data_IF_069086938918
#
_entry.id   IF_069086938918
#
_cell.length_a   1.000
_cell.length_b   1.000
_cell.length_c   1.000
_cell.angle_alpha   90.00
_cell.angle_beta   90.00
_cell.angle_gamma   90.00
#
_symmetry.space_group_name_H-M   'P 1'
#
loop_
_entity.id
_entity.type
_entity.pdbx_description
1 polymer ?
#
# COMPACT_ATOMS: atom_id res chain seq x y z
N UNK A 1 -28.21 -8.81 54.03
CA UNK A 1 -28.01 -7.96 53.14
C UNK A 1 -26.60 -8.48 52.51
N UNK A 2 -26.50 -9.92 52.41
CA UNK A 2 -25.46 -10.78 51.68
C UNK A 2 -25.42 -11.02 50.11
N UNK A 3 -27.01 -10.74 49.93
CA UNK A 3 -27.50 -11.23 48.28
C UNK A 3 -27.34 -10.12 47.05
N UNK A 4 -27.50 -9.13 47.55
CA UNK A 4 -27.52 -7.69 46.73
C UNK A 4 -25.86 -7.02 46.18
N UNK A 5 -24.45 -8.07 46.91
CA UNK A 5 -23.22 -8.16 46.73
C UNK A 5 -22.89 -8.90 45.55
N UNK A 6 -23.99 -10.07 45.46
CA UNK A 6 -23.72 -11.23 44.37
C UNK A 6 -23.66 -10.56 43.34
N UNK A 7 -25.03 -10.03 42.94
CA UNK A 7 -25.67 -9.69 41.92
C UNK A 7 -24.42 -8.53 41.14
N UNK A 8 -24.67 -7.99 42.01
CA UNK A 8 -23.50 -6.26 41.30
C UNK A 8 -22.17 -7.11 40.59
N UNK A 9 -22.11 -8.15 41.57
CA UNK A 9 -20.52 -8.74 41.08
C UNK A 9 -20.93 -9.49 39.70
N UNK A 10 -21.83 -10.39 39.28
CA UNK A 10 -22.34 -11.02 38.11
C UNK A 10 -22.17 -10.09 37.41
N UNK A 11 -23.09 -8.84 37.65
CA UNK A 11 -22.82 -7.62 36.16
C UNK A 11 -21.63 -7.47 36.05
N UNK A 12 -21.14 -7.30 37.42
CA UNK A 12 -19.56 -7.04 36.22
C UNK A 12 -18.90 -7.87 35.73
N UNK A 13 -18.77 -9.10 36.03
CA UNK A 13 -18.50 -10.20 35.13
C UNK A 13 -18.63 -10.25 34.04
N UNK A 14 -20.10 -10.18 33.44
CA UNK A 14 -20.78 -10.12 31.97
C UNK A 14 -20.47 -9.21 31.65
N UNK A 15 -19.87 -7.96 31.85
CA UNK A 15 -19.98 -6.86 31.85
C UNK A 15 -18.02 -7.05 31.20
N UNK A 16 -17.40 -7.84 31.53
CA UNK A 16 -15.53 -7.82 31.10
C UNK A 16 -15.68 -8.33 29.64
N UNK A 17 -16.83 -9.71 29.43
CA UNK A 17 -16.98 -10.33 28.61
C UNK A 17 -17.45 -9.81 27.23
N UNK A 18 -17.87 -8.54 27.01
CA UNK A 18 -18.12 -7.53 26.19
C UNK A 18 -17.49 -6.90 25.84
N UNK A 19 -16.01 -7.25 25.98
CA UNK A 19 -14.88 -6.52 24.98
C UNK A 19 -15.04 -7.50 23.71
N UNK A 20 -15.77 -6.93 22.41
CA UNK A 20 -15.67 -7.19 21.05
C UNK A 20 -14.33 -7.25 20.45
N UNK A 21 -13.67 -8.35 20.28
CA UNK A 21 -12.35 -8.07 19.44
C UNK A 21 -13.12 -7.35 18.35
N UNK A 22 -12.97 -6.05 18.11
CA UNK A 22 -12.87 -5.69 16.72
C UNK A 22 -11.86 -5.86 16.01
N UNK A 23 -11.63 -7.15 15.13
CA UNK A 23 -10.53 -7.31 14.55
C UNK A 23 -11.60 -6.53 12.85
N UNK A 24 -10.46 -5.92 12.42
CA UNK A 24 -10.50 -5.06 11.40
C UNK A 24 -10.59 -6.08 10.43
N UNK A 25 -12.09 -5.84 9.94
CA UNK A 25 -12.57 -7.13 8.52
C UNK A 25 -11.64 -6.70 7.57
N UNK A 26 -11.16 -7.64 6.95
CA UNK A 26 -9.47 -7.53 5.68
C UNK A 26 -10.85 -7.59 4.53
N UNK A 27 -10.01 -6.61 3.86
CA UNK A 27 -11.10 -5.85 2.49
C UNK A 27 -10.64 -6.95 1.58
N UNK A 28 -12.30 -7.25 1.10
CA UNK A 28 -12.50 -8.50 0.48
C UNK A 28 -11.66 -7.48 -1.26
N UNK A 29 -11.01 -8.51 -1.93
CA UNK A 29 -10.18 -8.57 -3.14
C UNK A 29 -11.33 -8.87 -4.05
N UNK A 30 -12.28 -9.45 -4.10
CA UNK A 30 -12.55 -10.06 -5.22
C UNK A 30 -13.08 -9.18 -5.96
N UNK A 31 -13.02 -9.02 -7.21
CA UNK A 31 -14.05 -8.07 -8.31
C UNK A 31 -15.40 -8.68 -8.34
N UNK A 32 -16.28 -7.38 -8.32
CA UNK A 32 -17.88 -7.15 -7.44
C UNK A 32 -18.57 -7.83 -8.75
N UNK A 33 -19.35 -8.70 -8.38
CA UNK A 33 -20.37 -9.02 -9.78
C UNK A 33 -19.73 -10.07 -10.51
N UNK A 34 -18.68 -10.83 -10.25
CA UNK A 34 -18.25 -11.55 -10.99
C UNK A 34 -18.28 -13.10 -10.32
N UNK A 35 -18.59 -14.14 -11.01
CA UNK A 35 -18.97 -15.77 -10.86
C UNK A 35 -17.85 -16.23 -11.41
N UNK A 36 -17.32 -15.97 -11.88
CA UNK A 36 -15.48 -16.65 -12.57
C UNK A 36 -14.56 -16.95 -11.61
N UNK A 37 -13.97 -18.25 -11.10
CA UNK A 37 -13.00 -18.32 -10.48
C UNK A 37 -11.96 -17.83 -10.50
N UNK A 38 -11.17 -17.47 -9.43
CA UNK A 38 -9.20 -16.65 -9.89
C UNK A 38 -8.88 -17.27 -10.93
N UNK A 39 -8.26 -16.58 -11.70
CA UNK A 39 -7.16 -17.25 -12.86
C UNK A 39 -6.00 -17.49 -12.24
N UNK A 40 -5.25 -18.09 -13.01
CA UNK A 40 -3.60 -18.30 -12.75
C UNK A 40 -3.22 -17.17 -12.93
N UNK A 41 -1.81 -16.57 -11.61
CA UNK A 41 -1.64 -15.74 -12.20
C UNK A 41 -0.47 -15.69 -13.37
N UNK A 42 -0.57 -14.09 -13.87
CA UNK A 42 0.17 -13.85 -14.88
C UNK A 42 0.78 -13.03 -15.36
N UNK A 43 2.29 -13.18 -15.39
CA UNK A 43 2.91 -12.58 -15.29
C UNK A 43 3.43 -11.21 -16.63
N UNK A 44 2.28 -10.80 -16.95
CA UNK A 44 1.90 -9.88 -17.82
C UNK A 44 1.39 -9.10 -17.13
N UNK A 45 0.88 -8.98 -16.01
CA UNK A 45 1.09 -7.67 -15.19
C UNK A 45 1.52 -7.46 -13.85
N UNK A 46 2.08 -6.28 -13.19
CA UNK A 46 2.94 -6.13 -12.64
C UNK A 46 2.70 -5.14 -11.35
N UNK A 47 2.33 -5.25 -10.12
CA UNK A 47 2.78 -4.17 -9.77
C UNK A 47 3.65 -3.74 -9.18
N UNK A 48 4.13 -2.38 -8.95
CA UNK A 48 5.60 -1.66 -8.94
C UNK A 48 5.40 -0.66 -8.25
N UNK A 49 6.74 -0.79 -7.15
CA UNK A 49 6.71 1.10 -7.20
C UNK A 49 8.58 1.80 -7.26
N UNK A 50 8.03 3.10 -7.67
CA UNK A 50 8.80 3.62 -8.34
C UNK A 50 10.49 3.55 -7.87
N UNK A 51 11.63 3.75 -8.40
CA UNK A 51 12.94 3.44 -7.81
C UNK A 51 12.92 2.06 -7.26
N UNK A 52 12.20 1.44 -7.06
CA UNK A 52 11.82 -0.13 -6.81
C UNK A 52 12.91 -0.26 -5.23
N UNK A 53 12.18 0.58 -4.13
CA UNK A 53 12.72 0.48 -2.96
C UNK A 53 12.67 -1.12 -2.24
N UNK A 54 13.79 -1.02 -1.41
CA UNK A 54 13.80 -2.71 -0.46
C UNK A 54 12.90 -2.34 1.02
N UNK A 55 13.22 -1.08 1.36
CA UNK A 55 12.61 -0.52 1.79
C UNK A 55 11.39 0.73 2.63
N UNK A 56 10.62 1.43 3.07
CA UNK A 56 10.23 2.27 3.04
C UNK A 56 10.97 3.54 4.34
N UNK A 57 10.46 4.77 4.20
CA UNK A 57 10.89 5.48 4.73
C UNK A 57 9.82 6.29 5.62
N UNK A 58 9.54 6.12 6.88
CA UNK A 58 8.20 6.69 7.50
C UNK A 58 8.25 8.46 7.28
N UNK A 59 6.47 8.69 6.88
CA UNK A 59 6.60 9.71 6.14
C UNK A 59 6.60 9.97 4.77
N UNK A 60 7.51 9.23 4.68
CA UNK A 60 7.64 9.39 2.74
C UNK A 60 6.74 9.24 1.57
N UNK A 61 6.65 9.89 0.32
CA UNK A 61 5.83 9.64 -0.64
C UNK A 61 6.26 8.71 -0.95
N UNK A 62 5.49 7.59 -2.03
CA UNK A 62 6.16 6.71 -3.16
C UNK A 62 5.19 6.69 -3.86
N UNK A 63 5.44 6.27 -5.25
CA UNK A 63 4.58 6.14 -6.44
C UNK A 63 4.07 4.94 -6.61
N UNK A 64 3.08 4.30 -6.67
CA UNK A 64 2.78 2.89 -6.72
C UNK A 64 2.22 2.84 -8.36
N UNK A 65 2.99 1.73 -9.06
CA UNK A 65 2.45 1.60 -10.68
C UNK A 65 2.18 0.10 -10.61
N UNK A 66 0.73 -0.05 -11.45
CA UNK A 66 0.07 -1.59 -11.89
C UNK A 66 -0.28 -1.20 -13.21
N UNK A 67 0.96 -1.98 -14.04
CA UNK A 67 1.41 -2.03 -15.66
C UNK A 67 1.08 -3.43 -16.26
N UNK A 68 0.42 -2.96 -17.15
CA UNK A 68 0.48 -4.27 -18.05
C UNK A 68 2.20 -4.43 -18.65
N UNK A 69 2.86 -5.48 -19.00
CA UNK A 69 3.80 -5.89 -19.58
C UNK A 69 3.86 -6.65 -21.02
N UNK A 70 4.64 -6.45 -21.66
CA UNK A 70 4.78 -6.67 -23.47
C UNK A 70 3.76 -7.90 -23.43
N UNK A 71 3.21 -7.98 -24.88
CA UNK A 71 2.52 -8.91 -25.67
C UNK A 71 3.45 -8.50 -26.82
N UNK A 72 4.29 -9.63 -27.01
CA UNK A 72 5.53 -9.54 -28.14
C UNK A 72 6.38 -8.41 -28.28
N UNK A 73 6.17 -7.45 -29.41
CA UNK A 73 7.38 -6.88 -29.49
C UNK A 73 6.87 -5.32 -29.13
N UNK A 74 5.65 -4.80 -29.17
CA UNK A 74 5.01 -3.68 -29.39
C UNK A 74 3.80 -3.15 -28.41
N UNK A 75 3.03 -4.52 -28.01
CA UNK A 75 1.73 -4.14 -27.52
C UNK A 75 1.66 -4.66 -26.03
N UNK A 76 1.35 -4.46 -25.43
CA UNK A 76 0.74 -3.89 -23.50
C UNK A 76 0.10 -4.51 -23.58
N UNK A 77 0.04 -5.67 -22.50
CA UNK A 77 -1.20 -6.03 -21.89
C UNK A 77 -2.18 -4.88 -21.36
N UNK A 78 -3.19 -5.05 -21.45
CA UNK A 78 -4.24 -4.13 -20.83
C UNK A 78 -5.49 -4.64 -20.04
N UNK A 79 -5.83 -3.77 -19.06
CA UNK A 79 -6.81 -4.68 -18.65
C UNK A 79 -8.24 -3.28 -18.45
N UNK A 80 -9.44 -3.83 -17.82
CA UNK A 80 -10.75 -2.97 -17.98
C UNK A 80 -10.73 -2.45 -16.26
N UNK A 81 -10.33 -3.14 -15.76
CA UNK A 81 -10.42 -2.59 -14.11
C UNK A 81 -9.75 -3.36 -13.22
N UNK A 82 -9.33 -2.85 -11.85
CA UNK A 82 -8.22 -3.41 -11.09
C UNK A 82 -9.30 -3.25 -9.86
N UNK A 83 -8.15 -3.46 -8.37
CA UNK A 83 -8.46 -3.42 -7.69
C UNK A 83 -6.89 -2.92 -6.75
N UNK A 84 -6.46 -2.05 -6.28
CA UNK A 84 -5.12 -1.54 -5.11
C UNK A 84 -5.38 -1.74 -4.03
N UNK A 85 -4.85 -2.29 -2.92
CA UNK A 85 -5.07 -2.57 -1.64
C UNK A 85 -4.16 -2.01 -0.67
N UNK A 86 -3.56 -1.28 0.17
CA UNK A 86 -2.39 -1.18 1.03
C UNK A 86 -2.99 -1.83 2.46
N UNK A 87 -2.35 -3.07 3.26
CA UNK A 87 -2.71 -3.24 4.22
C UNK A 87 -1.70 -3.71 5.14
N UNK A 88 -1.33 -3.51 6.33
CA UNK A 88 -0.38 -4.12 7.22
C UNK A 88 -0.12 -5.66 7.20
N UNK A 89 0.79 -5.83 6.97
CA UNK A 89 1.49 -7.74 7.42
C UNK A 89 0.88 -8.12 8.74
N UNK A 90 0.95 -7.34 9.71
CA UNK A 90 0.52 -7.57 10.80
C UNK A 90 -0.77 -7.35 11.52
N UNK A 91 -1.20 -7.76 12.64
CA UNK A 91 -2.88 -7.89 12.84
C UNK A 91 -2.91 -6.82 14.16
N UNK A 92 -1.96 -5.51 13.85
CA UNK A 92 -1.46 -4.20 14.77
C UNK A 92 -2.52 -3.47 14.25
N UNK A 93 -3.20 -3.37 14.07
CA UNK A 93 -4.50 -2.48 13.42
C UNK A 93 -3.98 -1.02 13.60
N UNK A 94 -2.72 -0.89 13.14
CA UNK A 94 -1.89 0.25 12.33
C UNK A 94 -2.70 0.47 11.09
N UNK A 95 -2.87 2.08 10.51
CA UNK A 95 -2.92 2.01 9.35
C UNK A 95 -1.96 2.18 8.54
N UNK A 96 -1.68 1.07 7.58
CA UNK A 96 -0.90 0.91 6.66
C UNK A 96 -0.35 2.15 5.80
N UNK A 97 -0.72 3.45 6.44
CA UNK A 97 0.00 4.76 5.00
C UNK A 97 -1.15 4.95 4.07
N UNK A 98 -1.08 5.91 3.67
CA UNK A 98 -2.66 6.53 2.80
C UNK A 98 -2.22 6.19 1.41
N UNK A 99 -3.42 6.03 0.87
CA UNK A 99 -3.05 6.02 -0.48
C UNK A 99 -3.96 7.70 -1.05
N UNK A 100 -2.95 7.95 -1.70
CA UNK A 100 -3.94 9.33 -2.44
C UNK A 100 -3.74 9.25 -4.50
N UNK A 101 -4.73 9.37 -4.66
CA UNK A 101 -4.97 9.62 -6.72
C UNK A 101 -4.71 10.94 -7.13
N UNK A 102 -3.86 10.52 -8.14
CA UNK A 102 -3.49 11.51 -9.27
C UNK A 102 -4.09 12.45 -9.94
N UNK A 103 -6.21 12.23 -9.34
CA UNK A 103 -6.83 13.06 -10.17
C UNK A 103 -7.44 12.56 -11.50
N UNK A 104 -7.25 11.82 -11.68
CA UNK A 104 -7.44 10.82 -12.82
C UNK A 104 -9.11 10.07 -13.02
N UNK A 105 -9.51 10.65 -14.37
CA UNK A 105 -11.38 10.50 -14.22
C UNK A 105 -11.07 8.50 -14.27
N UNK A 106 -10.34 7.76 -14.19
CA UNK A 106 -10.29 6.60 -14.38
C UNK A 106 -9.98 5.77 -12.98
N UNK A 107 -9.81 6.39 -12.52
CA UNK A 107 -9.86 5.71 -10.91
C UNK A 107 -10.18 6.56 -9.62
N UNK A 108 -10.57 5.64 -8.73
CA UNK A 108 -11.62 6.51 -7.80
C UNK A 108 -11.51 5.03 -6.07
N UNK A 109 -11.65 5.80 -5.01
CA UNK A 109 -11.46 4.98 -4.16
C UNK A 109 -12.88 3.95 -4.02
N UNK A 110 -12.37 3.22 -3.62
CA UNK A 110 -13.53 2.24 -3.00
C UNK A 110 -14.42 2.04 -2.13
N UNK A 111 -15.82 2.33 -2.24
CA UNK A 111 -16.85 2.82 -1.49
C UNK A 111 -16.81 1.38 -0.16
N UNK A 112 -16.49 0.18 -0.57
CA UNK A 112 -16.48 -0.80 0.25
C UNK A 112 -15.54 -0.75 1.14
N UNK A 113 -14.31 -0.70 1.49
CA UNK A 113 -12.80 -0.66 1.56
C UNK A 113 -11.94 0.52 2.12
N UNK A 114 -11.82 0.94 3.36
CA UNK A 114 -10.99 2.19 3.16
C UNK A 114 -9.33 1.70 2.64
N UNK A 115 -8.26 2.04 2.41
CA UNK A 115 -6.92 1.84 1.40
C UNK A 115 -7.23 0.99 0.49
N UNK A 116 -8.13 0.96 -0.37
CA UNK A 116 -8.08 0.53 -1.30
C UNK A 116 -8.67 1.70 -2.49
N UNK A 117 -7.95 1.63 -3.91
CA UNK A 117 -8.51 2.12 -5.02
C UNK A 117 -9.09 1.31 -5.69
N UNK A 118 -10.00 1.65 -6.72
CA UNK A 118 -10.23 0.73 -7.80
C UNK A 118 -10.41 1.88 -9.23
N UNK A 119 -11.20 1.02 -10.29
CA UNK A 119 -11.26 1.82 -11.58
C UNK A 119 -12.44 2.48 -11.34
N UNK A 120 -13.05 3.87 -11.98
CA UNK A 120 -14.23 4.47 -12.17
C UNK A 120 -15.26 3.86 -12.75
N UNK A 121 -14.18 3.46 -13.91
CA UNK A 121 -14.96 2.75 -15.62
C UNK A 121 -14.10 1.83 -16.02
N UNK A 122 -14.93 0.95 -16.69
CA UNK A 122 -14.47 -0.72 -17.89
C UNK A 122 -13.16 0.00 -18.82
N UNK A 123 -13.14 1.57 -19.12
CA UNK A 123 -12.15 1.89 -20.14
C UNK A 123 -11.03 0.96 -19.72
N UNK A 124 -10.30 0.59 -21.43
CA UNK A 124 -9.05 -0.24 -21.50
C UNK A 124 -8.13 0.80 -20.85
N UNK A 125 -6.94 0.14 -20.01
CA UNK A 125 -5.75 0.78 -19.48
C UNK A 125 -4.43 -0.53 -19.44
N UNK A 126 -3.49 0.66 -20.13
CA UNK A 126 -2.47 0.05 -19.74
C UNK A 126 -1.36 -0.05 -18.19
N UNK A 127 -2.25 1.14 -17.81
CA UNK A 127 -1.13 1.56 -16.23
C UNK A 127 -2.38 2.09 -15.85
N UNK A 128 -1.56 2.23 -14.10
CA UNK A 128 -2.53 3.06 -13.22
C UNK A 128 -1.35 2.93 -11.96
N UNK A 129 -1.39 4.71 -11.48
CA UNK A 129 -0.41 5.08 -10.96
C UNK A 129 -1.35 5.48 -9.39
N UNK A 130 -0.71 5.49 -8.05
CA UNK A 130 -1.04 6.28 -7.23
C UNK A 130 -0.11 6.38 -6.40
N UNK A 131 -0.49 7.85 -5.41
CA UNK A 131 0.95 8.13 -4.46
C UNK A 131 0.05 7.03 -3.02
N UNK A 132 1.48 7.09 -2.43
CA UNK A 132 1.18 6.21 -1.37
C UNK A 132 2.10 6.64 -0.35
N UNK A 133 1.59 7.63 0.73
CA UNK A 133 2.25 8.07 1.78
C UNK A 133 3.01 7.16 3.05
N UNK A 134 3.53 6.53 3.54
CA UNK A 134 4.60 5.57 4.40
C UNK A 134 3.87 6.03 5.54
N UNK A 135 3.34 4.82 6.27
CA UNK A 135 3.13 4.66 7.77
C UNK A 135 4.15 5.84 8.76
N UNK A 136 3.83 5.95 9.65
CA UNK A 136 4.60 6.68 11.30
C UNK A 136 5.66 5.28 11.17
N UNK A 137 6.83 5.50 12.11
CA UNK A 137 7.42 4.30 12.50
C UNK A 137 7.24 3.54 13.79
N UNK A 138 7.61 1.74 13.42
CA UNK A 138 6.54 1.19 14.51
C UNK A 138 5.75 0.51 14.24
N UNK A 139 4.86 0.50 12.56
CA UNK A 139 4.25 -0.10 11.51
C UNK A 139 4.81 -1.23 11.52
N UNK A 140 5.58 -1.94 11.32
CA UNK A 140 6.30 -2.60 10.39
C UNK A 140 6.72 -2.85 9.43
N UNK A 141 5.66 -3.55 8.79
CA UNK A 141 5.69 -4.02 7.16
C UNK A 141 4.11 -4.26 6.55
N UNK A 142 4.27 -3.80 5.09
CA UNK A 142 3.13 -3.02 4.76
C UNK A 142 3.28 -4.18 3.74
N UNK A 143 1.84 -4.30 3.03
CA UNK A 143 1.51 -5.19 1.50
C UNK A 143 0.86 -4.60 0.98
N UNK A 144 1.12 -4.63 -0.05
CA UNK A 144 0.34 -3.45 -1.37
C UNK A 144 -0.27 -4.73 -2.59
N UNK A 145 -1.25 -4.87 -2.46
CA UNK A 145 -1.86 -5.95 -3.26
C UNK A 145 -2.87 -5.43 -4.41
N UNK A 146 -2.72 -6.03 -5.86
CA UNK A 146 -3.63 -6.09 -6.65
C UNK A 146 -4.12 -6.80 -7.19
N UNK A 147 -5.54 -6.76 -7.63
CA UNK A 147 -6.53 -7.51 -8.46
C UNK A 147 -6.66 -6.90 -9.76
N UNK A 148 -6.10 -7.96 -10.96
CA UNK A 148 -6.00 -6.89 -12.19
C UNK A 148 -7.56 -7.94 -12.93
N UNK A 149 -8.82 -6.85 -13.43
CA UNK A 149 -9.41 -7.48 -14.33
C UNK A 149 -9.44 -7.39 -15.62
N UNK A 150 -8.75 -8.17 -16.46
CA UNK A 150 -8.94 -8.16 -17.96
C UNK A 150 -9.80 -8.24 -18.94
N UNK A 151 -10.67 -8.98 -18.68
CA UNK A 151 -12.40 -9.10 -18.79
C UNK A 151 -13.02 -9.41 -17.76
N UNK A 152 -14.52 -9.31 -18.15
CA UNK A 152 -15.90 -9.56 -17.06
C UNK A 152 -15.40 -11.18 -16.59
N UNK A 153 -15.00 -11.93 -17.27
CA UNK A 153 -14.81 -13.30 -16.60
C UNK A 153 -13.56 -13.79 -17.04
N UNK A 154 -12.76 -12.75 -16.88
CA UNK A 154 -10.90 -13.20 -16.62
C UNK A 154 -10.19 -11.79 -15.34
N UNK A 155 -9.95 -12.35 -14.03
CA UNK A 155 -9.35 -11.45 -13.56
C UNK A 155 -8.26 -12.42 -12.62
N UNK A 156 -7.28 -11.84 -12.08
CA UNK A 156 -5.87 -12.34 -11.65
C UNK A 156 -5.94 -11.72 -9.93
N UNK A 157 -5.43 -12.34 -8.79
CA UNK A 157 -4.74 -11.97 -7.66
C UNK A 157 -4.16 -12.95 -7.24
N UNK A 158 -3.02 -12.53 -6.37
CA UNK A 158 -2.22 -13.30 -5.93
C UNK A 158 -1.14 -13.03 -5.13
N UNK A 159 0.01 -13.44 -4.94
CA UNK A 159 1.18 -12.94 -4.54
C UNK A 159 1.82 -12.58 -6.01
N UNK A 160 3.24 -12.49 -6.20
CA UNK A 160 4.03 -11.69 -6.97
C UNK A 160 3.67 -12.48 -8.40
N UNK A 161 3.53 -11.06 -9.42
CA UNK A 161 4.00 -9.83 -9.44
C UNK A 161 2.89 -8.76 -8.68
N UNK A 162 1.88 -9.31 -8.55
CA UNK A 162 0.96 -8.83 -7.88
C UNK A 162 0.68 -8.07 -6.39
N UNK A 163 1.83 -8.60 -5.83
CA UNK A 163 1.68 -8.33 -4.26
C UNK A 163 3.62 -7.70 -4.30
N UNK A 164 3.51 -6.77 -3.18
CA UNK A 164 4.82 -6.12 -3.10
C UNK A 164 4.40 -6.31 -1.82
N UNK A 165 5.53 -6.38 -0.54
CA UNK A 165 5.63 -5.84 0.89
C UNK A 165 7.03 -5.13 0.65
N UNK A 166 6.39 -4.16 1.29
CA UNK A 166 7.82 -3.44 1.92
C UNK A 166 7.41 -3.01 3.71
N UNK A 167 8.96 -3.04 3.97
CA UNK A 167 9.16 -2.85 5.73
C UNK A 167 9.90 -2.08 5.44
N UNK A 168 9.71 -1.23 7.07
CA UNK A 168 10.34 0.11 7.73
C UNK A 168 11.77 -0.27 7.51
N UNK A 169 11.99 1.27 7.05
CA UNK A 169 13.58 1.21 7.05
C UNK A 169 14.38 1.61 8.99
N UNK A 170 14.59 0.70 9.34
CA UNK A 170 15.11 1.05 11.31
C UNK A 170 16.59 1.33 10.99
N UNK A 171 17.05 1.98 9.87
CA UNK A 171 18.62 2.88 9.88
C UNK A 171 18.27 4.13 9.78
N UNK A 172 16.92 4.56 10.04
CA UNK A 172 16.66 5.72 9.98
C UNK A 172 16.87 6.67 11.28
N UNK A 173 18.00 5.73 12.22
CA UNK A 173 18.64 6.28 13.62
C UNK A 173 19.33 7.52 12.91
N UNK A 174 18.86 8.63 12.87
CA UNK A 174 19.25 10.02 12.66
C UNK A 174 20.70 10.32 11.97
N UNK A 175 21.78 9.68 11.30
CA UNK A 175 23.05 9.88 11.48
C UNK A 175 23.75 8.89 10.47
N UNK A 176 22.92 8.04 9.93
CA UNK A 176 23.41 8.13 8.47
C UNK A 176 23.61 8.47 7.09
N UNK A 177 24.83 8.68 6.72
CA UNK A 177 24.75 9.64 5.89
C UNK A 177 24.16 8.71 4.09
N UNK A 178 23.23 8.77 3.32
CA UNK A 178 22.89 8.18 2.24
C UNK A 178 23.75 7.59 1.65
N UNK A 179 24.10 6.45 1.35
CA UNK A 179 25.10 5.75 0.20
C UNK A 179 25.09 6.44 -1.25
N UNK A 180 26.13 7.26 -1.24
CA UNK A 180 26.39 8.09 -2.40
C UNK A 180 26.49 7.09 -3.87
N UNK A 181 25.53 6.74 -4.41
CA UNK A 181 25.27 5.67 -5.50
C UNK A 181 25.42 6.46 -6.71
N UNK A 182 26.14 7.15 -6.79
CA UNK A 182 26.24 8.20 -8.38
C UNK A 182 28.00 8.88 -8.54
N UNK A 183 28.98 7.77 -8.77
CA UNK A 183 30.02 8.21 -9.05
C UNK A 183 29.75 9.64 -10.20
N UNK A 184 30.66 10.92 -9.53
CA UNK A 184 29.93 12.09 -10.12
C UNK A 184 30.66 12.28 -11.63
N UNK A 185 30.11 12.83 -12.48
CA UNK A 185 29.73 13.09 -13.81
C UNK A 185 30.55 14.22 -14.25
N UNK A 186 30.55 15.50 -13.34
CA UNK A 186 31.34 16.71 -13.37
C UNK A 186 32.55 16.84 -13.93
N UNK A 187 33.03 17.26 -15.00
CA UNK A 187 33.51 17.37 -15.74
C UNK A 187 34.57 18.45 -15.00
N UNK A 188 34.39 19.29 -14.64
CA UNK A 188 34.63 20.87 -13.86
C UNK A 188 34.56 20.77 -12.49
N UNK A 189 35.24 21.34 -12.14
CA UNK A 189 35.45 22.03 -10.44
C UNK A 189 34.88 22.87 -10.32
N UNK A 190 34.20 22.91 -9.09
CA UNK A 190 33.52 24.67 -8.41
C UNK A 190 34.03 25.07 -7.41
N UNK A 191 34.06 25.64 -7.39
CA UNK A 191 34.26 26.49 -6.05
C UNK A 191 33.57 27.20 -4.71
N UNK A 192 32.97 26.61 -3.82
CA UNK A 192 31.65 27.26 -2.50
C UNK A 192 33.19 27.83 -1.62
N UNK A 193 32.25 28.79 -1.13
CA UNK A 193 32.20 29.13 0.20
C UNK A 193 30.90 28.87 1.27
N UNK A 194 31.67 28.46 2.53
CA UNK A 194 30.56 28.13 3.45
C UNK A 194 30.46 28.96 4.56
N UNK A 195 29.92 29.78 5.11
CA UNK A 195 29.61 30.71 6.33
C UNK A 195 28.30 30.03 7.12
N UNK A 196 28.67 30.02 8.44
CA UNK A 196 28.18 29.07 9.51
C UNK A 196 27.99 30.21 10.41
N UNK A 197 26.51 30.91 10.49
CA UNK A 197 25.89 32.15 11.40
C UNK A 197 25.07 31.23 12.00
N UNK A 198 26.16 31.21 13.69
CA UNK A 198 25.49 30.76 15.00
C UNK A 198 24.25 31.82 15.77
N UNK A 199 22.80 31.67 15.37
CA UNK A 199 21.69 32.10 15.42
C UNK A 199 21.37 32.17 17.15
N UNK A 200 22.66 31.42 18.35
CA UNK A 200 22.10 30.61 19.89
C UNK A 200 22.20 31.74 20.57
N UNK A 201 21.42 32.05 21.56
CA UNK A 201 20.75 32.85 22.40
C UNK A 201 20.66 32.19 23.67
#
# INVERSE_FOLDING_TARGET
>A
MARQGLFKLLLLILACWAVRNDAVPKCDKVPEGTTAPKSRADSRFTLEILGKPQTYSPGEMYTVSLKGGPRGSTIMARFIGFILTVETAGRTGAAPGTLYLFGDSLTKFSDDCPNTITHASPVLKTEVQALWTAPPQGTGCVVFSATVIERKDLWYQGDKPLSITLCEDLQQSSDEQPEVNQQCCACDEAKYEVTFEGLWS
#
